data_IF_692831206802
#
_entry.id   IF_692831206802
#
_cell.length_a   1.000
_cell.length_b   1.000
_cell.length_c   1.000
_cell.angle_alpha   90.00
_cell.angle_beta   90.00
_cell.angle_gamma   90.00
#
_symmetry.space_group_name_H-M   'P 1'
#
loop_
_entity.id
_entity.type
_entity.pdbx_description
1 polymer ?
#
# COMPACT_ATOMS: atom_id res chain seq x y z
N UNK A 1 13.11 -31.58 11.76
CA UNK A 1 11.67 -31.02 11.03
C UNK A 1 12.34 -29.91 10.89
N UNK A 2 12.06 -29.08 9.99
CA UNK A 2 12.48 -27.72 9.49
C UNK A 2 10.72 -27.52 8.98
N UNK A 3 10.70 -26.66 10.26
CA UNK A 3 9.01 -26.14 9.65
C UNK A 3 9.47 -24.57 8.77
N UNK A 4 9.47 -25.18 7.77
CA UNK A 4 9.22 -23.65 6.73
C UNK A 4 8.14 -22.64 7.12
N UNK A 5 8.44 -21.77 7.57
CA UNK A 5 7.26 -20.59 7.77
C UNK A 5 7.16 -20.18 6.28
N UNK A 6 5.85 -20.15 5.82
CA UNK A 6 5.41 -19.87 4.44
C UNK A 6 5.22 -18.60 4.81
N UNK A 7 5.41 -17.35 4.69
CA UNK A 7 5.29 -16.26 4.76
C UNK A 7 3.83 -15.07 4.16
N UNK A 8 2.81 -15.34 5.02
CA UNK A 8 1.45 -14.88 4.07
C UNK A 8 1.49 -14.39 3.19
N UNK A 9 0.15 -14.91 2.30
CA UNK A 9 0.18 -13.93 0.84
C UNK A 9 -0.25 -12.45 1.25
N UNK A 10 0.61 -11.02 0.97
CA UNK A 10 -0.26 -9.98 1.47
C UNK A 10 -0.14 -9.37 -0.03
N UNK A 11 -1.30 -8.91 -0.50
CA UNK A 11 -1.68 -8.66 -1.50
C UNK A 11 -2.61 -7.13 -0.95
N UNK A 12 -2.43 -5.94 -1.63
CA UNK A 12 -2.88 -4.40 -1.15
C UNK A 12 -4.73 -4.31 -2.54
N UNK A 13 -5.09 -3.16 -2.42
CA UNK A 13 -6.24 -3.00 -3.05
C UNK A 13 -6.26 -1.13 -2.38
N UNK A 14 -6.32 -0.11 -3.78
CA UNK A 14 -6.05 1.31 -3.72
C UNK A 14 -7.78 1.78 -3.29
N UNK A 15 -7.52 2.29 -2.32
CA UNK A 15 -9.19 2.56 -2.01
C UNK A 15 -9.53 3.71 -2.55
N UNK A 16 -8.59 4.86 -2.08
CA UNK A 16 -8.70 6.28 -2.36
C UNK A 16 -7.37 7.20 -2.13
N UNK A 17 -7.25 7.91 -2.85
CA UNK A 17 -6.07 9.17 -2.61
C UNK A 17 -6.59 10.05 -2.06
N UNK A 18 -5.81 11.09 -1.37
CA UNK A 18 -6.55 12.11 -0.81
C UNK A 18 -5.83 13.15 -0.81
N UNK A 19 -6.09 14.13 -2.00
CA UNK A 19 -4.85 15.37 -2.08
C UNK A 19 -4.91 16.20 -1.22
N UNK A 20 -6.43 16.48 -0.40
CA UNK A 20 -5.91 17.51 0.64
C UNK A 20 -5.50 16.68 1.83
N UNK A 21 -4.83 15.73 2.19
CA UNK A 21 -4.18 15.41 3.16
C UNK A 21 -2.78 15.63 2.56
N UNK A 22 -2.34 15.03 1.03
CA UNK A 22 -0.96 14.95 0.74
C UNK A 22 -1.01 16.76 0.90
N UNK A 23 -1.76 17.55 0.34
CA UNK A 23 -1.32 19.06 0.51
C UNK A 23 -0.93 19.79 2.05
N UNK A 24 -1.33 18.54 2.98
CA UNK A 24 -1.13 19.00 4.54
C UNK A 24 0.40 18.28 5.46
N UNK A 25 0.96 17.77 4.08
CA UNK A 25 1.90 16.83 4.17
C UNK A 25 1.86 15.64 5.03
N UNK A 26 0.61 15.34 4.90
CA UNK A 26 0.00 13.54 5.62
C UNK A 26 0.17 12.06 4.80
N UNK A 27 0.06 11.35 5.13
CA UNK A 27 -0.12 10.18 4.17
C UNK A 27 -1.41 10.26 3.36
N UNK A 28 -1.49 10.01 2.18
CA UNK A 28 -2.95 10.20 1.29
C UNK A 28 -3.34 9.23 0.35
N UNK A 29 -2.88 8.08 0.77
CA UNK A 29 -3.04 6.76 -0.23
C UNK A 29 -3.84 5.78 0.60
N UNK A 30 -5.33 6.02 0.39
CA UNK A 30 -5.51 4.88 1.86
C UNK A 30 -5.85 3.56 0.89
N UNK A 31 -5.00 2.34 1.82
CA UNK A 31 -4.62 1.16 1.12
C UNK A 31 -5.45 0.24 2.04
N UNK A 32 -6.11 -0.63 1.44
CA UNK A 32 -6.70 -1.92 2.45
C UNK A 32 -5.62 -3.06 2.05
N UNK A 33 -5.15 -3.54 3.04
CA UNK A 33 -4.16 -4.67 3.24
C UNK A 33 -5.26 -6.25 3.64
N UNK A 34 -5.38 -7.04 2.04
CA UNK A 34 -5.72 -8.46 2.71
C UNK A 34 -4.02 -9.58 2.29
N UNK A 35 -4.24 -9.72 3.74
CA UNK A 35 -3.62 -11.38 4.02
C UNK A 35 -4.38 -12.47 3.84
N UNK A 36 -3.52 -13.27 3.29
CA UNK A 36 -4.04 -15.00 2.79
C UNK A 36 -5.84 -14.68 2.73
N UNK A 37 -6.09 -13.93 1.43
CA UNK A 37 -6.83 -13.73 0.42
C UNK A 37 -8.19 -12.88 1.65
N UNK A 38 -7.76 -12.64 3.13
CA UNK A 38 -8.98 -11.73 3.95
C UNK A 38 -8.56 -10.11 4.46
N UNK A 39 -9.56 -9.43 4.13
CA UNK A 39 -9.09 -7.85 4.35
C UNK A 39 -9.11 -7.79 5.67
N UNK A 40 -7.89 -7.53 5.83
CA UNK A 40 -7.63 -6.93 7.45
C UNK A 40 -8.16 -5.43 7.81
N UNK A 41 -7.83 -4.89 6.96
CA UNK A 41 -8.52 -2.86 7.65
C UNK A 41 -7.18 -2.27 6.45
N UNK A 42 -7.72 -1.02 6.95
CA UNK A 42 -7.06 0.34 5.98
C UNK A 42 -5.89 0.64 6.70
N UNK A 43 -5.07 0.90 5.59
CA UNK A 43 -4.18 1.98 6.18
C UNK A 43 -3.96 3.69 5.19
N UNK A 44 -3.34 4.41 5.73
CA UNK A 44 -3.34 5.51 5.54
C UNK A 44 -1.45 5.25 4.90
N UNK A 45 -1.48 5.39 3.42
CA UNK A 45 0.32 5.09 3.23
C UNK A 45 0.83 6.66 2.57
N UNK A 46 2.27 7.14 2.91
CA UNK A 46 3.24 7.77 2.57
C UNK A 46 3.78 7.18 0.90
N UNK A 47 4.07 8.30 0.07
CA UNK A 47 4.77 7.95 -0.63
C UNK A 47 6.51 6.81 -0.35
N UNK A 48 6.79 7.17 0.25
CA UNK A 48 7.79 6.33 1.33
C UNK A 48 7.19 4.73 1.54
N UNK A 49 5.98 4.65 2.42
CA UNK A 49 5.95 3.40 2.96
C UNK A 49 5.44 2.62 1.39
N UNK A 50 4.70 2.96 0.48
CA UNK A 50 4.18 1.91 -0.82
C UNK A 50 5.87 1.86 -1.48
N UNK A 51 6.71 2.85 -1.51
CA UNK A 51 7.76 1.65 -1.99
C UNK A 51 8.37 0.84 -1.11
N UNK A 52 8.32 1.20 0.67
CA UNK A 52 8.72 0.20 1.27
C UNK A 52 8.12 -1.10 0.86
N UNK A 53 6.66 -0.90 0.90
CA UNK A 53 5.67 -2.40 0.74
C UNK A 53 6.38 -3.07 -1.15
N UNK A 54 6.22 -2.12 -1.46
CA UNK A 54 6.17 -2.57 -3.20
C UNK A 54 7.65 -3.43 -2.91
N UNK A 55 9.35 -3.18 -2.50
CA UNK A 55 10.76 -3.50 -2.17
C UNK A 55 9.95 -5.31 -1.33
N UNK A 56 9.03 -5.04 -0.17
CA UNK A 56 9.67 -6.16 0.76
C UNK A 56 8.35 -6.92 0.27
N UNK A 57 6.74 -6.78 -0.40
CA UNK A 57 6.28 -7.81 -0.98
C UNK A 57 6.04 -7.87 -2.26
N UNK A 58 6.95 -7.45 -2.93
CA UNK A 58 6.60 -7.52 -4.17
C UNK A 58 5.50 -6.40 -5.22
N UNK A 59 5.96 -6.57 -6.67
CA UNK A 59 5.05 -5.73 -7.29
C UNK A 59 3.56 -5.44 -6.79
N UNK A 60 2.77 -4.60 -6.92
CA UNK A 60 1.53 -4.57 -6.66
C UNK A 60 0.75 -3.24 -7.75
N UNK A 61 -0.37 -3.23 -8.42
CA UNK A 61 -0.93 -2.64 -8.98
C UNK A 61 -1.73 -1.52 -8.14
N UNK A 62 -2.01 -1.66 -7.42
CA UNK A 62 -2.59 -0.92 -6.09
C UNK A 62 -1.45 -0.17 -5.76
N UNK A 63 -0.63 -0.72 -5.45
CA UNK A 63 0.63 0.31 -4.78
C UNK A 63 1.01 1.31 -5.83
N UNK A 64 1.42 0.34 -7.04
CA UNK A 64 1.91 1.29 -8.41
C UNK A 64 0.87 2.63 -8.88
N UNK A 65 -0.22 2.59 -8.58
CA UNK A 65 -1.53 3.28 -8.73
C UNK A 65 -1.03 4.61 -7.78
N UNK A 66 -1.34 4.08 -6.24
CA UNK A 66 -1.68 4.96 -5.21
C UNK A 66 0.42 5.86 -5.03
N UNK A 67 0.94 5.73 -5.60
CA UNK A 67 2.82 6.25 -5.94
C UNK A 67 2.02 6.88 -7.40
N UNK A 68 1.61 6.35 -8.34
CA UNK A 68 1.52 8.32 -9.38
C UNK A 68 0.65 8.92 -8.69
N UNK A 69 -0.24 8.50 -8.46
CA UNK A 69 -1.21 9.95 -7.47
C UNK A 69 -0.33 10.51 -7.08
N UNK A 70 0.48 9.93 -6.28
CA UNK A 70 1.68 11.39 -5.30
C UNK A 70 2.88 11.92 -6.34
N UNK A 71 2.54 11.44 -7.34
CA UNK A 71 3.20 12.26 -9.20
C UNK A 71 2.65 13.36 -9.59
N UNK A 72 1.20 13.26 -9.81
CA UNK A 72 0.20 14.18 -10.53
C UNK A 72 -0.26 15.43 -10.08
N UNK A 73 0.60 15.55 -9.05
CA UNK A 73 0.23 16.55 -8.20
C UNK A 73 -0.33 17.77 -9.76
N UNK A 74 -1.29 19.18 -9.36
CA UNK A 74 -1.74 19.82 -10.15
C UNK A 74 -1.43 20.73 -9.84
#
# INVERSE_FOLDING_TARGET
MSISMQKPVTTFELIEFNPVRDARGKEAAKIRVIEDGEAQGFLWMSEEDLRANIRDVGPSDALSEALRAYGEKL
#
